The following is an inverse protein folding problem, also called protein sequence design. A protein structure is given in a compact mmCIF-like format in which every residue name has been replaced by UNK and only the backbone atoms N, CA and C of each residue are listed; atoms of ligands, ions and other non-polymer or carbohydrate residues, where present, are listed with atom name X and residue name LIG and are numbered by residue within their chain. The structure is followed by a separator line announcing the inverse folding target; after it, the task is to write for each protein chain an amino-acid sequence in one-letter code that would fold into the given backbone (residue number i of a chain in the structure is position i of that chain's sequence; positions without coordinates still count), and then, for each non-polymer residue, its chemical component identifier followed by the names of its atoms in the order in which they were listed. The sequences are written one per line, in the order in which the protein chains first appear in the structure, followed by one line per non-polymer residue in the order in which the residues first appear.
data_IF_430081156292
#
_entry.id   IF_430081156292
#
_cell.length_a   1.000
_cell.length_b   1.000
_cell.length_c   1.000
_cell.angle_alpha   90.00
_cell.angle_beta   90.00
_cell.angle_gamma   90.00
#
_symmetry.space_group_name_H-M   'P 1'
#
loop_
_entity.id
_entity.type
_entity.pdbx_description
1 polymer ?
#
# COMPACT_ATOMS: atom_id res chain seq x y z
N UNK A 1 -12.67 60.79 33.25
CA UNK A 1 -13.48 60.09 32.71
C UNK A 1 -14.14 60.58 31.62
N UNK A 2 -13.99 60.42 30.61
CA UNK A 2 -14.19 61.13 29.11
C UNK A 2 -15.37 60.78 28.33
N UNK A 3 -16.09 61.40 27.97
CA UNK A 3 -17.50 61.47 27.64
C UNK A 3 -16.89 60.34 25.58
N UNK A 4 -17.86 59.92 25.74
CA UNK A 4 -18.60 59.02 24.14
C UNK A 4 -19.70 59.58 23.91
N UNK A 5 -19.52 60.29 22.72
CA UNK A 5 -20.68 60.62 22.14
C UNK A 5 -20.24 60.23 20.34
N UNK A 6 -21.00 59.26 20.16
CA UNK A 6 -21.25 59.32 18.34
C UNK A 6 -22.40 58.57 18.06
N UNK A 7 -23.32 59.81 17.77
CA UNK A 7 -24.64 59.60 16.75
C UNK A 7 -23.76 59.81 15.36
N UNK A 8 -24.19 59.11 14.09
CA UNK A 8 -25.42 58.83 13.49
C UNK A 8 -24.78 58.38 12.68
N UNK A 9 -26.08 58.15 11.93
CA UNK A 9 -26.10 57.04 10.14
C UNK A 9 -25.59 56.61 8.93
N UNK A 10 -25.46 55.67 8.55
CA UNK A 10 -25.89 56.02 7.27
C UNK A 10 -26.26 54.48 6.63
N UNK A 11 -27.24 53.97 6.18
CA UNK A 11 -27.97 53.13 5.69
C UNK A 11 -27.29 53.22 4.36
N UNK A 12 -27.10 52.04 3.49
CA UNK A 12 -26.66 52.16 1.69
C UNK A 12 -26.41 50.86 1.37
N UNK A 13 -27.80 50.37 1.23
CA UNK A 13 -28.32 49.98 -0.30
C UNK A 13 -27.98 48.77 -0.64
N UNK A 14 -28.05 47.31 -0.60
CA UNK A 14 -28.17 46.19 -1.65
C UNK A 14 -28.97 46.86 -3.05
N UNK A 15 -28.22 46.89 -3.92
CA UNK A 15 -29.23 46.84 -5.22
C UNK A 15 -28.79 45.36 -5.84
N UNK A 16 -29.48 44.50 -6.27
CA UNK A 16 -29.77 43.83 -7.44
C UNK A 16 -29.73 43.31 -8.44
N UNK A 17 -29.06 41.85 -9.21
CA UNK A 17 -28.77 41.43 -9.93
C UNK A 17 -28.35 42.26 -11.35
N UNK A 18 -27.15 42.17 -11.93
CA UNK A 18 -26.77 41.62 -13.63
C UNK A 18 -26.31 40.31 -14.11
N UNK A 19 -27.44 39.67 -14.75
CA UNK A 19 -27.14 38.47 -15.11
C UNK A 19 -25.98 38.45 -16.43
N UNK A 20 -24.76 38.07 -16.06
CA UNK A 20 -23.71 38.25 -16.65
C UNK A 20 -22.93 36.59 -17.29
N UNK A 21 -22.76 36.17 -18.27
CA UNK A 21 -21.95 35.07 -18.90
C UNK A 21 -20.61 34.33 -17.91
N UNK A 22 -20.50 32.96 -17.10
CA UNK A 22 -19.70 32.81 -17.22
C UNK A 22 -18.63 32.81 -18.03
N UNK A 23 -18.03 33.24 -18.39
CA UNK A 23 -16.88 33.38 -19.22
C UNK A 23 -15.83 32.64 -18.28
N UNK A 24 -15.38 31.96 -18.50
CA UNK A 24 -14.46 30.63 -18.08
C UNK A 24 -13.32 31.66 -17.35
N UNK A 25 -13.21 32.65 -16.57
CA UNK A 25 -11.51 32.90 -16.52
C UNK A 25 -10.43 31.98 -16.41
N UNK A 26 -10.00 31.81 -17.81
CA UNK A 26 -8.62 31.10 -17.72
C UNK A 26 -7.39 31.93 -16.78
N UNK A 27 -7.23 31.40 -15.73
CA UNK A 27 -6.27 31.80 -14.76
C UNK A 27 -5.11 31.68 -15.83
N UNK A 28 -4.87 32.68 -16.81
CA UNK A 28 -3.07 33.31 -17.08
C UNK A 28 -2.63 33.72 -15.86
N UNK A 29 -2.29 32.83 -14.98
CA UNK A 29 -1.38 32.96 -13.97
C UNK A 29 -0.27 31.61 -13.86
N UNK A 30 0.54 31.86 -14.49
CA UNK A 30 2.47 31.41 -15.03
C UNK A 30 2.76 31.74 -13.64
N UNK A 31 1.75 31.69 -12.46
CA UNK A 31 3.40 32.11 -11.20
C UNK A 31 4.26 31.34 -11.19
N UNK A 32 5.28 31.86 -11.72
CA UNK A 32 6.34 31.25 -11.32
C UNK A 32 6.98 30.22 -9.75
N UNK A 33 6.69 29.13 -10.11
CA UNK A 33 6.22 28.14 -8.78
C UNK A 33 7.86 28.01 -7.99
N UNK A 34 7.42 28.53 -6.74
CA UNK A 34 8.95 28.68 -5.66
C UNK A 34 9.73 27.67 -5.78
N UNK A 35 11.22 27.79 -5.75
CA UNK A 35 11.97 26.68 -5.95
C UNK A 35 11.55 25.47 -4.93
N UNK A 36 11.30 25.25 -3.78
CA UNK A 36 10.18 24.67 -3.16
C UNK A 36 8.97 24.06 -3.47
N UNK A 37 7.96 24.75 -4.16
CA UNK A 37 6.74 24.41 -4.31
C UNK A 37 7.31 23.03 -5.55
N UNK A 38 8.39 22.92 -6.39
CA UNK A 38 9.24 22.40 -7.18
C UNK A 38 9.62 21.07 -6.60
N UNK A 39 10.57 21.24 -6.01
CA UNK A 39 11.26 20.46 -5.27
C UNK A 39 10.11 19.60 -4.91
N UNK A 40 8.79 19.76 -4.27
CA UNK A 40 7.95 19.17 -3.43
C UNK A 40 7.14 18.43 -4.65
N UNK A 41 6.78 18.78 -5.89
CA UNK A 41 6.18 18.35 -6.62
C UNK A 41 7.28 17.30 -7.49
N UNK A 42 9.04 17.36 -7.30
CA UNK A 42 9.79 16.67 -7.71
C UNK A 42 9.69 15.28 -6.96
N UNK A 43 10.00 15.72 -5.74
CA UNK A 43 9.48 14.11 -4.61
C UNK A 43 8.32 13.48 -5.00
N UNK A 44 7.46 14.41 -4.93
CA UNK A 44 5.84 13.25 -5.93
C UNK A 44 6.31 12.32 -6.19
N UNK A 45 6.83 12.72 -7.81
CA UNK A 45 7.41 12.01 -8.73
C UNK A 45 8.48 11.17 -8.52
N UNK A 46 9.14 10.99 -7.61
CA UNK A 46 10.48 9.75 -7.15
C UNK A 46 9.85 8.42 -6.64
N UNK A 47 10.72 7.58 -7.07
CA UNK A 47 9.99 6.36 -6.86
C UNK A 47 9.97 6.51 -5.49
N UNK A 48 8.72 5.82 -4.70
CA UNK A 48 8.47 5.07 -3.28
C UNK A 48 9.30 4.31 -3.12
N UNK A 49 9.71 3.73 -2.08
CA UNK A 49 9.87 2.71 -1.28
C UNK A 49 8.73 2.20 -0.72
N UNK A 50 8.17 1.17 -0.50
CA UNK A 50 7.72 0.38 -0.19
C UNK A 50 6.58 0.67 1.01
N UNK A 51 7.57 0.42 1.67
CA UNK A 51 7.12 1.12 3.49
C UNK A 51 6.46 2.58 3.61
N UNK A 52 6.59 3.40 2.35
CA UNK A 52 6.29 4.53 2.27
C UNK A 52 4.99 4.52 1.90
N UNK A 53 4.90 3.81 0.82
CA UNK A 53 3.68 3.21 -0.01
C UNK A 53 2.68 2.70 1.16
N UNK A 54 2.96 2.02 2.23
CA UNK A 54 2.04 1.46 2.93
C UNK A 54 2.07 2.56 4.13
N UNK A 55 2.51 3.26 4.66
CA UNK A 55 2.22 4.08 5.47
C UNK A 55 1.09 5.56 4.90
N UNK A 56 1.46 5.63 3.66
CA UNK A 56 0.54 6.35 2.61
C UNK A 56 -0.51 5.64 2.48
N UNK A 57 -1.05 4.41 2.79
CA UNK A 57 -2.30 3.89 2.22
C UNK A 57 -2.77 3.81 3.67
N UNK A 58 -2.45 3.99 4.84
CA UNK A 58 -3.30 4.08 6.53
C UNK A 58 -4.00 2.71 6.13
N UNK A 59 -3.70 1.64 6.49
CA UNK A 59 -4.16 0.46 6.09
C UNK A 59 -4.65 -0.12 7.46
N UNK A 60 -4.72 0.48 8.66
CA UNK A 60 -5.77 0.40 9.66
C UNK A 60 -6.57 1.00 9.96
N UNK A 61 -7.27 2.25 9.06
CA UNK A 61 -7.97 2.76 8.87
C UNK A 61 -9.05 2.14 8.07
N UNK A 62 -9.18 1.18 7.15
CA UNK A 62 -9.52 0.65 6.43
C UNK A 62 -10.62 -0.23 7.23
N UNK A 63 -11.99 -0.33 6.78
CA UNK A 63 -13.22 -1.32 7.67
C UNK A 63 -12.61 -2.49 7.10
N UNK A 64 -13.34 -3.14 8.59
CA UNK A 64 -13.06 -4.95 8.78
C UNK A 64 -12.88 -5.38 7.35
N UNK A 65 -14.33 -5.59 6.47
CA UNK A 65 -14.63 -5.96 5.24
C UNK A 65 -13.44 -5.79 3.74
N UNK A 66 -12.16 -4.90 4.10
CA UNK A 66 -11.59 -4.23 2.61
C UNK A 66 -10.80 -4.92 2.84
N UNK A 67 -9.97 -5.70 1.87
CA UNK A 67 -8.66 -7.15 1.90
C UNK A 67 -7.55 -5.25 1.63
N UNK A 68 -6.81 -5.78 2.57
CA UNK A 68 -5.34 -5.04 2.68
C UNK A 68 -4.45 -5.93 2.35
N UNK A 69 -3.35 -5.60 2.22
CA UNK A 69 -1.84 -6.17 2.39
C UNK A 69 -1.37 -7.18 3.20
N UNK A 70 -1.94 -6.71 4.60
CA UNK A 70 -2.06 -7.51 6.02
C UNK A 70 -3.15 -8.03 6.16
N UNK A 71 -4.26 -8.05 5.78
CA UNK A 71 -4.99 -8.99 5.66
C UNK A 71 -5.22 -10.36 4.83
N UNK A 72 -4.49 -9.88 3.27
CA UNK A 72 -4.03 -10.91 2.27
C UNK A 72 -3.53 -12.53 3.07
N UNK A 73 -2.97 -12.27 3.57
CA UNK A 73 -3.23 -13.72 4.39
C UNK A 73 -4.07 -14.85 3.93
N UNK A 74 -3.57 -15.59 3.49
CA UNK A 74 -4.11 -17.17 3.28
C UNK A 74 -5.03 -17.29 4.75
N UNK A 75 -6.15 -18.01 4.54
CA UNK A 75 -6.48 -18.75 6.09
C UNK A 75 -6.36 -20.06 6.36
N UNK A 76 -6.47 -20.06 7.47
CA UNK A 76 -5.18 -22.16 7.83
C UNK A 76 -5.83 -22.43 7.06
N UNK A 77 -4.79 -23.21 6.63
CA UNK A 77 -5.02 -24.42 5.42
C UNK A 77 -6.18 -25.61 5.96
N UNK A 78 -7.07 -25.93 4.93
CA UNK A 78 -7.80 -26.36 5.19
C UNK A 78 -7.04 -28.25 5.71
N UNK A 79 -7.14 -28.87 6.74
CA UNK A 79 -6.52 -29.44 7.10
C UNK A 79 -6.60 -31.18 6.46
N UNK A 80 -7.98 -31.18 5.19
CA UNK A 80 -7.73 -32.44 4.86
C UNK A 80 -7.16 -32.43 3.17
N UNK A 81 -6.16 -31.21 2.80
CA UNK A 81 -5.20 -32.00 2.12
C UNK A 81 -4.07 -31.52 1.79
N UNK A 82 -3.28 -32.07 3.16
CA UNK A 82 -1.62 -32.10 3.36
C UNK A 82 -0.85 -32.32 1.89
N UNK A 83 -1.00 -32.46 0.94
CA UNK A 83 0.21 -33.00 -0.08
C UNK A 83 1.42 -32.65 0.15
N UNK A 84 1.90 -34.28 -0.08
CA UNK A 84 3.18 -34.30 0.25
C UNK A 84 4.03 -34.56 -1.24
N UNK A 85 5.02 -33.29 -1.44
CA UNK A 85 5.99 -33.49 -2.69
C UNK A 85 7.18 -33.55 -2.79
N UNK A 86 8.30 -33.67 -3.31
CA UNK A 86 9.37 -34.20 -3.71
C UNK A 86 9.84 -33.01 -3.63
N UNK A 87 11.21 -32.29 -2.85
CA UNK A 87 12.21 -31.24 -2.81
C UNK A 87 12.99 -30.95 -3.88
N UNK A 88 13.06 -32.10 -4.89
CA UNK A 88 13.90 -32.42 -5.81
C UNK A 88 13.23 -32.11 -7.01
N UNK A 89 12.00 -32.71 -7.24
CA UNK A 89 11.50 -32.59 -8.56
C UNK A 89 10.13 -32.08 -8.41
N UNK A 90 9.27 -32.07 -7.60
CA UNK A 90 8.19 -31.57 -7.31
C UNK A 90 6.91 -32.67 -7.31
N UNK A 91 6.84 -33.54 -8.08
CA UNK A 91 6.07 -34.56 -8.11
C UNK A 91 5.33 -34.96 -6.60
N UNK A 92 4.00 -36.13 -6.72
CA UNK A 92 4.03 -36.37 -5.22
C UNK A 92 5.56 -37.62 -4.59
N UNK A 93 5.62 -37.27 -3.09
CA UNK A 93 6.49 -37.63 -2.55
C UNK A 93 6.02 -38.91 -1.68
N UNK A 94 6.08 -40.13 -1.45
CA UNK A 94 6.60 -41.43 -0.93
C UNK A 94 7.16 -41.19 0.47
N UNK A 95 8.59 -40.66 0.30
CA UNK A 95 9.26 -41.53 0.98
C UNK A 95 9.92 -39.91 1.82
N UNK A 96 10.54 -40.22 3.03
CA UNK A 96 11.08 -38.91 3.62
C UNK A 96 12.22 -39.50 4.36
N UNK A 97 12.92 -38.50 4.18
CA UNK A 97 14.38 -38.60 5.04
C UNK A 97 14.47 -38.69 6.45
N UNK A 98 15.23 -39.56 6.55
CA UNK A 98 15.71 -39.97 8.34
C UNK A 98 16.54 -38.58 8.75
N UNK A 99 17.20 -37.71 8.49
CA UNK A 99 18.47 -37.50 8.60
C UNK A 99 17.56 -35.61 8.73
N UNK A 100 16.46 -35.22 7.68
CA UNK A 100 16.06 -33.61 7.93
C UNK A 100 14.55 -33.70 7.87
N UNK A 101 13.72 -34.33 7.63
CA UNK A 101 12.61 -35.32 7.45
C UNK A 101 11.59 -34.61 5.78
N UNK A 102 13.33 -34.18 4.78
CA UNK A 102 12.13 -33.59 3.59
C UNK A 102 11.92 -34.68 2.59
N UNK A 103 10.68 -34.48 1.84
CA UNK A 103 10.68 -35.89 1.39
C UNK A 103 10.62 -36.03 -0.24
N UNK A 104 11.09 -37.12 -0.64
CA UNK A 104 11.50 -37.33 -1.84
C UNK A 104 10.61 -38.80 -2.67
N UNK A 105 10.68 -38.06 -3.95
CA UNK A 105 9.73 -40.30 -4.66
C UNK A 105 10.11 -40.86 -5.39
N UNK A 106 12.07 -41.13 -5.42
CA UNK A 106 12.49 -42.04 -6.01
C UNK A 106 14.12 -41.94 -5.05
N UNK A 107 14.54 -43.16 -5.39
CA UNK A 107 16.14 -42.88 -5.22
C UNK A 107 17.11 -41.94 -6.39
N UNK A 108 16.79 -42.04 -7.32
CA UNK A 108 17.54 -40.94 -7.84
C UNK A 108 17.29 -39.80 -7.14
N UNK A 109 16.22 -39.09 -6.61
CA UNK A 109 15.84 -38.04 -6.08
C UNK A 109 16.24 -38.09 -4.80
N UNK A 110 16.50 -39.08 -3.75
CA UNK A 110 17.00 -39.28 -2.60
C UNK A 110 18.66 -39.41 -2.81
N UNK A 111 19.54 -39.85 -4.21
CA UNK A 111 20.92 -39.34 -3.80
C UNK A 111 21.20 -37.92 -4.47
N UNK A 112 20.09 -36.96 -5.43
CA UNK A 112 20.42 -35.62 -5.26
C UNK A 112 19.92 -34.86 -3.80
N UNK A 113 19.12 -35.38 -2.88
CA UNK A 113 18.67 -34.98 -2.23
C UNK A 113 20.09 -34.72 -1.15
N UNK A 114 20.33 -36.15 -1.04
CA UNK A 114 21.79 -36.47 0.08
C UNK A 114 23.10 -35.46 -0.38
N UNK A 115 23.30 -35.20 -1.55
CA UNK A 115 24.06 -34.42 -2.16
C UNK A 115 24.46 -32.88 -1.73
N UNK A 116 22.74 -32.32 -2.46
CA UNK A 116 22.49 -30.75 -1.84
C UNK A 116 22.10 -30.09 -1.43
N UNK A 117 20.60 -31.26 -0.32
CA UNK A 117 19.48 -30.44 -0.09
C UNK A 117 19.45 -31.16 1.54
N UNK A 118 20.26 -32.43 2.06
CA UNK A 118 19.79 -33.02 3.37
C UNK A 118 20.51 -32.30 4.13
N UNK A 119 19.96 -31.04 4.49
CA UNK A 119 20.51 -30.45 6.15
C UNK A 119 19.78 -31.15 7.24
N UNK A 120 20.59 -31.49 8.33
CA UNK A 120 20.29 -31.80 9.39
C UNK A 120 19.51 -31.29 10.57
N UNK A 121 18.73 -30.16 10.12
CA UNK A 121 18.18 -29.11 11.28
C UNK A 121 17.18 -28.20 10.77
N UNK A 122 16.76 -28.62 9.32
CA UNK A 122 15.46 -28.21 8.63
C UNK A 122 13.99 -28.98 9.03
N UNK A 123 13.50 -28.84 10.06
CA UNK A 123 12.37 -29.28 10.66
C UNK A 123 11.50 -28.04 11.38
#
# INVERSE_FOLDING_TARGET
MEMVETLDDNEAFFDDDDEGYLQKKQSKGTKRKTRQAKALENARKAPRNFLELLHEANLESLPPHVPSYLKAAVGPPSSTCRRHFCTVCGFASNYTCVRCGMRFCSVRCQIIHDDTRCLKFVA
#
